data_IF_385138497783
#
_entry.id   IF_385138497783
#
_cell.length_a   1.000
_cell.length_b   1.000
_cell.length_c   1.000
_cell.angle_alpha   90.00
_cell.angle_beta   90.00
_cell.angle_gamma   90.00
#
_symmetry.space_group_name_H-M   'P 1'
#
loop_
_entity.id
_entity.type
_entity.pdbx_description
1 polymer ?
#
# COMPACT_ATOMS: atom_id res chain seq x y z
N UNK A 1 27.85 -5.74 -27.51
CA UNK A 1 28.78 -4.68 -28.33
C UNK A 1 28.39 -4.14 -29.48
N UNK A 2 27.98 -4.35 -30.41
CA UNK A 2 27.90 -3.50 -31.76
C UNK A 2 26.56 -2.61 -31.45
N UNK A 3 25.69 -2.65 -30.31
CA UNK A 3 24.97 -1.63 -30.52
C UNK A 3 25.59 -0.11 -29.91
N UNK A 4 26.31 -0.61 -28.41
CA UNK A 4 27.40 0.22 -28.10
C UNK A 4 28.11 1.01 -28.75
N UNK A 5 28.62 0.67 -29.78
CA UNK A 5 29.76 0.85 -31.12
C UNK A 5 28.60 1.85 -31.60
N UNK A 6 27.65 1.98 -31.91
CA UNK A 6 26.34 2.36 -33.05
C UNK A 6 26.05 3.63 -31.59
N UNK A 7 25.69 3.52 -30.80
CA UNK A 7 25.32 4.64 -29.93
C UNK A 7 26.86 5.32 -29.64
N UNK A 8 27.93 4.87 -29.53
CA UNK A 8 29.00 6.23 -29.32
C UNK A 8 28.98 6.86 -30.72
N UNK A 9 28.56 6.68 -32.27
CA UNK A 9 28.66 7.04 -33.41
C UNK A 9 27.92 7.79 -33.16
N UNK A 10 26.37 7.93 -32.97
CA UNK A 10 25.50 8.55 -32.99
C UNK A 10 25.36 9.60 -32.04
N UNK A 11 26.00 9.34 -30.73
CA UNK A 11 26.34 10.74 -29.86
C UNK A 11 27.00 11.75 -30.33
N UNK A 12 28.26 10.78 -31.24
CA UNK A 12 29.49 12.16 -31.62
C UNK A 12 28.34 13.07 -32.70
N UNK A 13 27.65 12.35 -33.75
CA UNK A 13 27.10 12.88 -34.85
C UNK A 13 26.28 13.87 -34.36
N UNK A 14 24.93 13.49 -32.91
CA UNK A 14 24.16 14.23 -32.87
C UNK A 14 24.41 14.95 -31.35
N UNK A 15 25.63 15.13 -30.48
CA UNK A 15 26.19 16.14 -29.86
C UNK A 15 24.80 15.41 -28.65
N UNK A 16 24.78 14.47 -28.47
CA UNK A 16 23.70 13.74 -27.02
C UNK A 16 24.84 13.06 -26.34
N UNK A 17 24.97 13.30 -24.84
CA UNK A 17 25.94 12.94 -23.78
C UNK A 17 25.72 11.60 -23.60
N UNK A 18 26.39 10.60 -23.31
CA UNK A 18 25.83 9.04 -23.17
C UNK A 18 26.20 8.97 -21.99
N UNK A 19 25.56 7.88 -21.02
CA UNK A 19 25.36 7.67 -19.69
C UNK A 19 25.57 6.31 -19.37
N UNK A 20 26.72 5.80 -18.51
CA UNK A 20 26.61 4.17 -18.05
C UNK A 20 25.50 4.06 -17.47
N UNK A 21 25.01 2.60 -17.96
CA UNK A 21 23.90 1.67 -17.27
C UNK A 21 24.28 0.66 -17.16
N UNK A 22 23.73 -0.46 -16.15
CA UNK A 22 24.07 -1.73 -16.04
C UNK A 22 23.08 -2.76 -16.22
N UNK A 23 21.92 -2.51 -16.08
CA UNK A 23 20.44 -2.91 -16.18
C UNK A 23 20.40 -4.59 -15.29
N UNK A 24 20.60 -3.89 -13.76
CA UNK A 24 20.69 -4.56 -12.92
C UNK A 24 19.64 -5.61 -12.43
N UNK A 25 18.98 -7.13 -12.38
CA UNK A 25 18.32 -7.21 -12.33
C UNK A 25 18.05 -7.73 -10.63
N UNK A 26 19.57 -8.42 -9.87
CA UNK A 26 19.98 -8.87 -8.94
C UNK A 26 20.66 -8.43 -7.88
N UNK A 27 21.52 -8.50 -6.99
CA UNK A 27 22.23 -7.67 -6.22
C UNK A 27 23.74 -8.68 -6.64
N UNK A 28 23.63 -9.76 -6.20
CA UNK A 28 25.02 -10.28 -6.29
C UNK A 28 25.34 -11.20 -7.28
N UNK A 29 26.30 -11.84 -8.20
CA UNK A 29 26.22 -12.70 -9.52
C UNK A 29 25.91 -13.79 -9.09
N UNK A 30 26.22 -14.63 -7.83
CA UNK A 30 25.59 -15.79 -8.01
C UNK A 30 24.09 -15.58 -7.83
N UNK A 31 23.23 -14.89 -7.27
CA UNK A 31 21.61 -14.93 -7.34
C UNK A 31 21.42 -15.06 -8.95
N UNK A 32 21.97 -15.24 -9.78
CA UNK A 32 21.65 -15.16 -11.39
C UNK A 32 20.78 -16.48 -11.43
N UNK A 33 21.27 -17.60 -11.17
CA UNK A 33 20.12 -19.29 -10.92
C UNK A 33 18.87 -18.58 -9.83
N UNK A 34 18.83 -17.83 -8.86
CA UNK A 34 17.58 -17.47 -7.99
C UNK A 34 16.82 -16.55 -8.78
N UNK A 35 17.20 -15.64 -9.87
CA UNK A 35 16.68 -15.02 -10.58
C UNK A 35 15.88 -15.59 -12.02
N UNK A 36 16.87 -16.98 -12.50
CA UNK A 36 16.42 -17.58 -13.89
C UNK A 36 15.04 -18.25 -12.75
N UNK A 37 15.24 -18.96 -11.84
CA UNK A 37 13.83 -19.93 -11.03
C UNK A 37 12.59 -18.20 -11.07
N UNK A 38 12.77 -17.02 -10.60
CA UNK A 38 12.01 -16.30 -10.80
C UNK A 38 11.10 -15.99 -11.69
N UNK A 39 11.97 -15.99 -12.73
CA UNK A 39 11.12 -16.35 -14.41
C UNK A 39 10.43 -17.04 -14.52
N UNK A 40 11.15 -18.27 -14.25
CA UNK A 40 9.64 -19.57 -14.43
C UNK A 40 8.61 -19.31 -13.54
N UNK A 41 8.75 -18.68 -12.22
CA UNK A 41 7.68 -18.35 -11.14
C UNK A 41 6.44 -17.62 -12.00
N UNK A 42 7.18 -16.28 -12.70
CA UNK A 42 6.35 -15.40 -13.33
C UNK A 42 5.99 -15.86 -14.11
N UNK A 43 6.03 -16.33 -15.75
CA UNK A 43 6.21 -16.85 -16.45
C UNK A 43 5.16 -18.20 -16.84
N UNK A 44 5.02 -18.98 -15.54
CA UNK A 44 4.68 -19.95 -15.65
C UNK A 44 4.78 -21.29 -15.84
N UNK A 45 6.57 -21.41 -16.14
CA UNK A 45 7.01 -22.40 -16.92
C UNK A 45 7.85 -23.03 -15.80
N UNK A 46 8.68 -24.18 -16.27
CA UNK A 46 9.66 -24.23 -15.29
C UNK A 46 11.02 -24.60 -15.74
N UNK A 47 11.74 -24.72 -14.78
CA UNK A 47 13.44 -24.82 -15.69
C UNK A 47 13.89 -25.89 -16.25
N UNK A 48 13.02 -27.02 -16.42
CA UNK A 48 13.37 -28.00 -17.75
C UNK A 48 12.54 -27.29 -18.70
N UNK A 49 11.66 -26.58 -18.78
CA UNK A 49 11.32 -25.98 -20.60
C UNK A 49 12.33 -25.48 -21.24
N UNK A 50 12.26 -25.64 -22.85
CA UNK A 50 13.20 -25.22 -23.44
C UNK A 50 12.71 -23.36 -24.24
N UNK A 51 11.29 -23.53 -23.71
CA UNK A 51 11.04 -22.17 -24.40
C UNK A 51 10.89 -21.13 -23.24
N UNK A 52 11.51 -21.52 -22.08
CA UNK A 52 11.42 -20.93 -21.15
C UNK A 52 12.31 -19.14 -21.23
N UNK A 53 11.94 -18.03 -20.37
CA UNK A 53 12.84 -16.70 -20.76
C UNK A 53 14.40 -17.24 -20.14
N UNK A 54 15.04 -16.62 -20.37
CA UNK A 54 16.72 -17.14 -19.79
C UNK A 54 17.32 -15.61 -20.26
N UNK A 55 17.75 -15.40 -19.31
CA UNK A 55 19.22 -14.08 -19.11
C UNK A 55 20.32 -14.09 -20.40
N UNK A 56 20.66 -15.35 -20.46
CA UNK A 56 21.57 -15.82 -21.45
C UNK A 56 23.10 -15.69 -20.93
N UNK A 57 22.73 -14.78 -19.77
CA UNK A 57 24.53 -14.66 -18.57
C UNK A 57 23.96 -14.36 -17.64
N UNK A 58 25.29 -14.50 -17.14
CA UNK A 58 25.17 -13.81 -15.04
C UNK A 58 25.73 -12.26 -14.70
N UNK A 59 25.74 -11.77 -15.81
CA UNK A 59 26.38 -10.52 -16.06
C UNK A 59 25.12 -9.43 -15.31
N UNK A 60 24.06 -9.37 -15.16
CA UNK A 60 22.76 -8.63 -14.70
C UNK A 60 23.10 -7.86 -13.11
N UNK A 61 23.88 -8.38 -12.24
CA UNK A 61 24.33 -8.19 -11.02
C UNK A 61 24.70 -6.53 -10.55
N UNK A 62 24.58 -6.10 -9.99
CA UNK A 62 24.77 -5.12 -9.17
C UNK A 62 26.93 -4.74 -9.03
N UNK A 63 26.75 -4.35 -10.00
CA UNK A 63 28.19 -3.92 -10.33
C UNK A 63 29.11 -2.75 -9.23
N UNK A 64 30.18 -3.23 -9.11
CA UNK A 64 31.04 -2.11 -7.87
C UNK A 64 31.29 -0.92 -9.36
N UNK A 65 31.40 -0.28 -8.69
CA UNK A 65 32.05 1.48 -9.23
C UNK A 65 33.28 0.77 -9.85
N UNK A 66 34.22 0.39 -9.90
CA UNK A 66 35.90 -0.42 -10.39
C UNK A 66 35.05 -0.90 -11.35
N UNK A 67 34.26 -2.22 -11.31
CA UNK A 67 34.18 -2.34 -12.23
C UNK A 67 33.13 -1.83 -13.69
N UNK A 68 32.53 -1.22 -13.14
CA UNK A 68 31.67 -0.09 -14.21
C UNK A 68 32.68 0.59 -14.92
N UNK A 69 33.72 1.21 -14.44
CA UNK A 69 34.71 1.96 -14.77
C UNK A 69 35.60 1.11 -16.04
N UNK A 70 35.87 -0.43 -15.87
CA UNK A 70 36.29 -1.24 -15.85
C UNK A 70 35.43 -1.42 -17.90
N UNK A 71 34.31 -1.80 -17.04
CA UNK A 71 33.30 -1.58 -18.52
C UNK A 71 32.96 -0.92 -19.48
N UNK A 72 33.77 0.32 -19.22
CA UNK A 72 33.37 1.70 -19.63
C UNK A 72 34.51 2.18 -19.92
N UNK A 73 35.66 1.65 -19.70
CA UNK A 73 37.51 2.34 -20.10
C UNK A 73 37.29 3.16 -21.49
N UNK A 74 36.67 2.96 -22.57
CA UNK A 74 37.03 3.54 -23.57
C UNK A 74 36.06 4.29 -23.80
N UNK A 75 34.85 4.74 -23.03
CA UNK A 75 34.24 6.09 -22.74
C UNK A 75 33.77 6.46 -21.35
N UNK A 76 35.00 6.84 -20.93
CA UNK A 76 35.04 7.31 -19.27
C UNK A 76 33.72 8.59 -18.83
N UNK A 77 33.70 9.07 -19.88
CA UNK A 77 32.54 10.56 -20.06
C UNK A 77 31.13 9.90 -19.69
N UNK A 78 30.69 8.73 -20.10
CA UNK A 78 29.71 8.36 -19.87
C UNK A 78 29.45 7.19 -18.24
N UNK A 79 30.38 7.61 -17.41
CA UNK A 79 30.32 6.96 -15.85
C UNK A 79 30.45 8.54 -15.19
N UNK A 80 30.96 9.47 -15.64
CA UNK A 80 30.98 11.03 -15.07
C UNK A 80 30.01 11.34 -15.30
N UNK A 81 29.37 11.36 -16.67
CA UNK A 81 27.71 11.47 -16.80
C UNK A 81 26.13 11.28 -15.46
N UNK A 82 27.11 10.37 -15.02
CA UNK A 82 26.39 9.52 -14.39
C UNK A 82 26.01 10.69 -13.01
N UNK A 83 27.15 11.15 -12.40
CA UNK A 83 27.28 12.22 -11.15
C UNK A 83 26.05 13.38 -12.36
N UNK A 84 26.42 14.27 -13.40
CA UNK A 84 25.89 15.11 -13.88
C UNK A 84 24.69 14.92 -14.10
N UNK A 85 23.92 13.65 -14.03
CA UNK A 85 22.73 13.71 -13.94
C UNK A 85 22.08 13.67 -12.72
N UNK A 86 22.70 12.94 -11.97
CA UNK A 86 22.21 13.14 -10.30
C UNK A 86 22.09 14.75 -9.79
N UNK A 87 22.99 15.47 -10.48
CA UNK A 87 23.08 17.00 -9.70
C UNK A 87 21.95 17.67 -9.96
N UNK A 88 21.55 17.32 -11.21
CA UNK A 88 20.44 17.78 -12.10
C UNK A 88 19.41 17.40 -11.39
N UNK A 89 18.90 16.25 -10.73
CA UNK A 89 17.80 15.95 -9.91
C UNK A 89 18.04 16.31 -8.54
N UNK A 90 17.14 17.69 -8.50
CA UNK A 90 16.38 18.34 -7.14
C UNK A 90 14.83 17.86 -7.09
N UNK A 91 14.87 17.29 -6.04
CA UNK A 91 13.12 16.89 -5.23
C UNK A 91 13.58 17.45 -4.11
N UNK A 92 12.79 17.67 -3.33
CA UNK A 92 11.95 17.63 -2.06
C UNK A 92 10.98 17.27 -1.53
N UNK A 93 10.93 16.50 -0.31
CA UNK A 93 9.28 15.88 -0.22
C UNK A 93 8.67 17.34 1.10
N UNK A 94 7.65 17.81 0.54
CA UNK A 94 7.36 18.32 1.91
C UNK A 94 6.47 17.58 2.62
N UNK A 95 7.21 17.36 3.89
CA UNK A 95 6.25 16.21 5.15
C UNK A 95 5.59 17.06 6.04
N UNK A 96 4.11 16.42 6.63
CA UNK A 96 3.92 16.55 7.29
C UNK A 96 2.17 18.15 7.11
N UNK A 97 2.60 18.14 5.82
CA UNK A 97 1.80 19.09 4.74
C UNK A 97 0.32 17.77 4.22
N UNK A 98 -0.55 17.72 5.24
CA UNK A 98 -1.80 17.28 4.85
C UNK A 98 -2.41 17.76 3.80
N UNK A 99 -2.93 17.20 2.41
CA UNK A 99 -3.81 17.39 1.46
C UNK A 99 -5.11 17.26 1.75
N UNK A 100 -5.96 17.31 2.00
CA UNK A 100 -7.35 16.75 2.15
C UNK A 100 -7.69 17.42 0.88
N UNK A 101 -9.08 17.11 0.12
CA UNK A 101 -9.69 17.54 -0.75
C UNK A 101 -10.94 18.70 -0.05
N UNK A 102 -11.58 19.24 -0.50
CA UNK A 102 -12.18 20.07 -0.33
C UNK A 102 -13.65 20.03 0.12
N UNK A 103 -14.38 20.10 0.88
CA UNK A 103 -15.53 19.13 0.96
C UNK A 103 -16.49 20.82 0.69
N UNK A 104 -17.90 20.69 -0.59
CA UNK A 104 -18.36 22.14 -1.10
C UNK A 104 -19.90 21.82 0.29
N UNK A 105 -19.75 22.93 0.76
CA UNK A 105 -21.03 23.31 1.72
C UNK A 105 -22.25 23.86 1.25
N UNK A 106 -23.13 24.10 2.02
CA UNK A 106 -24.76 24.56 0.99
C UNK A 106 -24.37 26.02 1.09
N UNK A 107 -24.53 26.92 0.22
CA UNK A 107 -24.59 28.60 0.27
C UNK A 107 -25.16 29.18 1.75
N UNK A 108 -26.01 28.65 2.20
CA UNK A 108 -26.35 28.98 3.16
C UNK A 108 -25.41 29.17 4.47
N UNK A 109 -24.64 28.56 4.81
CA UNK A 109 -23.64 28.32 5.48
C UNK A 109 -22.00 29.06 5.14
N UNK A 110 -21.32 29.96 6.13
CA UNK A 110 -20.56 30.84 5.95
C UNK A 110 -19.04 30.14 6.07
N UNK A 111 -18.82 29.10 6.13
CA UNK A 111 -17.96 28.22 6.71
C UNK A 111 -18.19 26.62 6.81
N UNK A 112 -16.74 26.19 6.75
CA UNK A 112 -17.55 24.50 6.71
C UNK A 112 -17.42 24.13 8.44
N UNK A 113 -17.23 24.80 9.02
CA UNK A 113 -17.17 24.84 10.42
C UNK A 113 -19.01 24.90 10.94
N UNK A 114 -19.15 26.00 10.23
CA UNK A 114 -20.54 26.26 10.76
C UNK A 114 -21.75 25.03 10.40
N UNK A 115 -21.04 24.83 8.95
CA UNK A 115 -22.39 23.34 8.67
C UNK A 115 -22.05 22.20 9.31
N UNK A 116 -20.58 21.60 9.71
CA UNK A 116 -20.04 21.03 10.39
C UNK A 116 -20.61 20.97 11.82
N UNK A 117 -20.90 21.73 13.03
CA UNK A 117 -21.65 21.93 14.00
C UNK A 117 -23.45 22.13 13.95
N UNK A 118 -23.79 22.69 12.94
CA UNK A 118 -24.77 21.99 12.79
C UNK A 118 -25.36 20.78 12.87
N UNK A 119 -24.65 20.10 11.52
CA UNK A 119 -24.85 18.60 11.45
C UNK A 119 -24.99 18.11 12.67
N UNK A 120 -23.41 18.41 13.52
CA UNK A 120 -22.76 17.33 14.96
C UNK A 120 -24.12 17.70 15.70
N UNK A 121 -24.74 18.79 16.10
CA UNK A 121 -26.11 19.30 16.88
C UNK A 121 -27.02 18.75 16.36
N UNK A 122 -27.63 18.58 15.62
CA UNK A 122 -28.50 18.36 14.57
C UNK A 122 -28.69 16.42 15.05
N UNK A 123 -27.67 15.98 15.15
CA UNK A 123 -26.73 14.39 15.15
C UNK A 123 -27.37 14.22 16.65
N UNK A 124 -27.03 14.97 17.91
CA UNK A 124 -26.60 14.58 18.92
C UNK A 124 -27.90 15.03 19.73
N UNK A 125 -29.12 15.73 19.38
CA UNK A 125 -30.63 15.85 19.10
C UNK A 125 -31.17 14.86 19.06
N UNK A 126 -30.93 14.22 17.98
CA UNK A 126 -31.65 12.82 17.33
C UNK A 126 -31.02 11.41 18.13
N UNK A 127 -29.91 11.57 18.84
CA UNK A 127 -29.47 10.47 19.57
C UNK A 127 -29.56 10.24 20.98
N UNK A 128 -29.42 11.52 21.64
CA UNK A 128 -29.50 11.47 22.86
C UNK A 128 -30.96 12.52 23.75
N UNK A 129 -31.67 12.89 22.62
CA UNK A 129 -33.21 13.84 22.83
C UNK A 129 -32.41 15.43 22.92
N UNK A 130 -33.36 16.41 22.94
CA UNK A 130 -33.12 17.83 22.78
C UNK A 130 -32.54 18.25 24.38
N UNK A 131 -32.51 17.53 25.41
CA UNK A 131 -31.51 17.86 26.53
C UNK A 131 -30.94 16.64 26.86
N UNK A 132 -29.71 16.34 26.73
CA UNK A 132 -29.03 15.49 26.64
C UNK A 132 -27.88 15.96 28.42
N UNK A 133 -27.46 15.20 28.71
CA UNK A 133 -26.79 15.22 30.48
C UNK A 133 -25.81 16.22 29.86
N UNK A 134 -25.47 16.74 31.34
CA UNK A 134 -24.25 17.91 31.23
C UNK A 134 -22.89 16.94 31.10
N UNK A 135 -22.58 16.17 30.98
CA UNK A 135 -21.62 15.07 30.53
C UNK A 135 -21.77 15.22 29.10
N UNK A 136 -22.46 14.57 28.39
CA UNK A 136 -22.89 14.64 27.35
C UNK A 136 -22.29 15.75 26.83
N UNK A 137 -23.22 17.12 27.11
CA UNK A 137 -22.26 18.45 26.01
C UNK A 137 -21.26 18.55 26.49
N UNK A 138 -20.62 18.69 27.75
CA UNK A 138 -19.30 19.02 27.52
C UNK A 138 -18.03 17.97 26.72
N UNK A 139 -18.47 16.81 27.04
CA UNK A 139 -17.36 15.49 26.14
C UNK A 139 -17.98 16.26 24.64
N UNK A 140 -18.78 16.58 23.78
CA UNK A 140 -19.46 17.18 22.64
C UNK A 140 -18.77 18.33 22.17
N UNK A 141 -18.88 19.29 23.72
CA UNK A 141 -17.88 20.75 22.92
C UNK A 141 -17.05 20.68 22.98
N UNK A 142 -16.20 19.81 23.73
CA UNK A 142 -14.79 19.37 24.01
C UNK A 142 -14.43 18.66 22.56
N UNK A 143 -14.75 17.07 22.30
CA UNK A 143 -14.50 16.98 20.71
C UNK A 143 -14.68 17.98 19.32
N UNK A 144 -15.62 18.82 19.38
CA UNK A 144 -15.80 19.78 18.53
C UNK A 144 -14.25 20.32 18.64
N UNK A 145 -14.27 21.28 19.45
CA UNK A 145 -13.28 21.84 19.86
C UNK A 145 -11.87 21.64 19.20
N UNK A 146 -11.47 20.01 19.41
CA UNK A 146 -10.51 19.48 19.23
C UNK A 146 -10.03 18.89 18.08
N UNK A 147 -11.72 18.58 16.85
CA UNK A 147 -11.50 18.55 15.30
C UNK A 147 -11.63 19.63 14.59
N UNK A 148 -12.07 20.82 14.90
CA UNK A 148 -11.74 22.08 14.88
C UNK A 148 -9.89 22.54 14.75
N UNK A 149 -9.55 22.63 15.81
CA UNK A 149 -8.00 23.46 16.70
C UNK A 149 -7.61 22.15 15.40
N UNK A 150 -7.52 21.07 15.35
CA UNK A 150 -6.79 20.34 14.58
C UNK A 150 -6.76 19.80 12.73
N UNK A 151 -8.22 20.82 12.22
CA UNK A 151 -8.16 21.11 11.21
C UNK A 151 -8.99 19.94 10.66
N UNK A 152 -9.94 19.28 10.84
CA UNK A 152 -10.08 17.86 10.61
C UNK A 152 -11.63 17.81 10.17
N UNK A 153 -12.36 19.08 10.42
CA UNK A 153 -13.41 18.91 9.80
C UNK A 153 -14.01 18.85 8.46
N UNK A 154 -12.83 19.34 7.38
CA UNK A 154 -13.34 18.42 6.45
C UNK A 154 -12.94 17.13 6.13
N UNK A 155 -12.28 16.39 6.67
CA UNK A 155 -12.44 15.06 7.29
C UNK A 155 -13.57 14.43 7.55
N UNK A 156 -13.76 14.88 8.41
CA UNK A 156 -15.18 14.49 9.04
C UNK A 156 -16.60 14.77 8.28
N UNK A 157 -16.76 15.72 7.65
CA UNK A 157 -17.85 16.52 6.72
C UNK A 157 -17.63 15.00 5.49
N UNK A 158 -16.53 14.92 4.92
CA UNK A 158 -16.22 13.88 3.54
C UNK A 158 -16.66 12.52 4.35
N UNK A 159 -16.67 11.97 4.98
CA UNK A 159 -16.42 10.37 5.66
C UNK A 159 -18.31 10.70 6.00
N UNK A 160 -18.84 11.50 6.31
CA UNK A 160 -20.05 11.79 6.81
C UNK A 160 -20.69 11.68 5.50
N UNK A 161 -20.69 12.17 4.65
CA UNK A 161 -21.01 12.57 3.15
C UNK A 161 -21.29 11.13 2.62
N UNK A 162 -20.13 10.26 2.36
CA UNK A 162 -20.28 9.00 1.76
C UNK A 162 -21.48 8.21 2.49
N UNK A 163 -20.96 8.17 3.98
CA UNK A 163 -21.70 7.12 4.76
C UNK A 163 -23.52 7.59 4.72
N UNK A 164 -23.14 8.83 4.45
CA UNK A 164 -24.89 9.60 4.57
C UNK A 164 -25.50 8.99 3.01
N UNK A 165 -24.76 9.12 2.03
CA UNK A 165 -24.95 8.67 0.62
C UNK A 165 -25.55 7.57 0.66
N UNK A 166 -24.70 6.26 1.07
CA UNK A 166 -24.50 4.86 1.15
C UNK A 166 -26.07 4.47 2.01
N UNK A 167 -26.05 5.12 3.60
CA UNK A 167 -27.97 4.97 3.94
C UNK A 167 -28.70 5.80 2.83
N UNK A 168 -28.92 7.09 2.56
CA UNK A 168 -29.96 6.78 1.74
C UNK A 168 -30.08 6.30 0.20
N UNK A 169 -29.10 5.58 0.03
CA UNK A 169 -29.08 4.53 -1.27
C UNK A 169 -29.58 2.93 -0.75
N UNK A 170 -29.76 2.70 1.04
CA UNK A 170 -30.06 1.95 1.42
C UNK A 170 -29.29 0.56 0.95
N UNK A 171 -27.93 1.27 1.17
CA UNK A 171 -26.57 0.31 1.48
C UNK A 171 -26.22 0.27 2.95
N UNK A 172 -26.11 -1.14 3.01
CA UNK A 172 -26.07 -1.46 4.58
C UNK A 172 -24.20 -1.01 5.01
N UNK A 173 -24.41 -0.31 6.17
CA UNK A 173 -22.99 0.35 6.41
C UNK A 173 -23.19 -0.12 8.26
N UNK A 174 -22.15 -0.61 8.29
CA UNK A 174 -21.30 -1.20 9.69
C UNK A 174 -21.67 -0.21 10.90
N UNK A 175 -21.38 -0.61 12.15
CA UNK A 175 -21.81 0.36 13.27
C UNK A 175 -20.53 0.83 13.76
N UNK A 176 -19.51 0.79 12.69
CA UNK A 176 -18.13 1.21 13.30
C UNK A 176 -17.41 0.64 14.15
N UNK A 177 -15.91 0.39 13.78
CA UNK A 177 -15.08 -0.16 14.32
C UNK A 177 -13.49 0.79 14.45
N UNK A 178 -12.50 -0.33 15.18
CA UNK A 178 -11.54 0.81 15.86
C UNK A 178 -11.70 1.76 16.45
N UNK A 179 -10.56 2.91 16.13
CA UNK A 179 -10.42 3.72 17.27
C UNK A 179 -11.58 5.05 17.22
N UNK A 180 -12.13 5.39 15.74
CA UNK A 180 -13.42 6.11 15.87
C UNK A 180 -14.62 5.85 16.46
N UNK A 181 -14.42 5.25 16.97
CA UNK A 181 -15.94 4.53 17.06
C UNK A 181 -15.98 5.33 18.99
N UNK A 182 -15.11 5.94 19.30
CA UNK A 182 -14.52 6.47 20.77
C UNK A 182 -14.80 7.72 20.51
N UNK A 183 -15.65 8.63 19.85
CA UNK A 183 -15.84 9.97 19.13
C UNK A 183 -17.52 9.91 19.45
N UNK A 184 -17.76 11.31 20.56
CA UNK A 184 -19.28 11.43 20.24
C UNK A 184 -19.82 12.24 19.34
N UNK A 185 -19.07 13.15 18.60
CA UNK A 185 -18.51 14.00 17.30
C UNK A 185 -19.35 12.77 16.25
N UNK A 186 -18.42 11.45 16.22
CA UNK A 186 -18.59 10.80 14.75
C UNK A 186 -20.15 9.71 15.24
N UNK A 187 -20.55 9.43 16.58
CA UNK A 187 -22.09 9.34 17.08
C UNK A 187 -23.11 10.05 16.24
N UNK A 188 -22.76 11.43 16.75
CA UNK A 188 -23.75 12.32 16.38
C UNK A 188 -23.93 12.35 14.98
N UNK A 189 -22.65 12.68 14.19
CA UNK A 189 -22.65 12.86 12.98
C UNK A 189 -23.56 11.38 12.28
N UNK A 190 -23.63 10.27 12.56
CA UNK A 190 -23.76 8.46 12.01
C UNK A 190 -22.78 8.20 11.55
N UNK A 191 -21.49 9.08 11.63
CA UNK A 191 -20.48 7.91 11.48
C UNK A 191 -20.40 6.95 11.92
N UNK A 192 -20.48 6.33 13.24
CA UNK A 192 -20.88 5.12 13.98
C UNK A 192 -21.99 5.22 14.75
N UNK A 193 -21.98 3.88 15.17
CA UNK A 193 -23.67 3.70 15.51
C UNK A 193 -22.94 3.27 17.37
N UNK A 194 -21.81 3.27 17.47
CA UNK A 194 -21.46 2.40 18.71
C UNK A 194 -21.40 3.83 20.00
N UNK A 195 -22.51 3.90 20.64
CA UNK A 195 -22.35 5.03 21.52
C UNK A 195 -21.41 5.32 22.87
N UNK A 196 -20.31 5.89 22.57
CA UNK A 196 -19.48 6.23 23.40
C UNK A 196 -19.70 6.53 24.53
N UNK A 197 -20.60 6.93 25.15
CA UNK A 197 -20.35 7.18 26.79
C UNK A 197 -20.77 5.71 27.09
N UNK A 198 -22.01 4.93 26.45
CA UNK A 198 -22.56 4.13 27.61
C UNK A 198 -21.15 3.27 27.66
N UNK A 199 -20.00 2.95 26.89
CA UNK A 199 -18.95 2.10 26.63
C UNK A 199 -17.64 2.81 27.20
N UNK A 200 -18.13 3.57 28.27
CA UNK A 200 -16.49 4.40 28.45
C UNK A 200 -15.34 4.36 27.23
N UNK A 201 -15.89 4.97 26.16
CA UNK A 201 -14.87 4.70 25.21
C UNK A 201 -14.01 6.14 25.42
N UNK A 202 -12.54 6.01 24.69
CA UNK A 202 -11.95 7.34 25.10
C UNK A 202 -11.54 7.78 23.51
N UNK A 203 -11.68 9.19 23.29
CA UNK A 203 -12.07 9.84 22.01
C UNK A 203 -10.32 10.26 22.08
N UNK A 204 -9.42 10.33 23.05
CA UNK A 204 -7.84 10.39 23.12
C UNK A 204 -7.39 9.16 22.22
N UNK A 205 -7.83 8.28 21.95
CA UNK A 205 -7.44 7.37 21.31
C UNK A 205 -7.57 7.34 19.54
N UNK A 206 -8.20 8.28 19.42
CA UNK A 206 -9.24 8.24 18.08
C UNK A 206 -8.12 9.39 17.90
N UNK A 207 -7.96 10.75 18.13
CA UNK A 207 -7.88 12.18 18.38
C UNK A 207 -6.99 12.30 19.16
N UNK A 208 -5.99 12.68 19.50
CA UNK A 208 -4.85 13.47 20.84
C UNK A 208 -3.85 14.82 20.26
N UNK A 209 -3.86 16.00 20.45
CA UNK A 209 -3.87 17.22 20.16
C UNK A 209 -2.19 17.05 20.74
N UNK A 210 -1.36 16.06 21.64
CA UNK A 210 -0.12 16.49 21.92
C UNK A 210 0.38 15.20 20.83
N UNK A 211 -0.53 14.25 19.75
CA UNK A 211 -0.29 13.10 19.03
C UNK A 211 -0.53 13.84 17.46
N UNK A 212 0.28 14.12 17.08
CA UNK A 212 0.17 14.60 15.45
C UNK A 212 -0.25 13.72 14.37
N UNK A 213 -1.09 12.84 14.66
CA UNK A 213 -1.45 11.63 13.46
C UNK A 213 -2.69 11.92 12.98
N UNK A 214 -3.00 11.72 12.08
CA UNK A 214 -4.42 11.82 10.85
C UNK A 214 -5.26 10.74 11.37
N UNK A 215 -6.69 11.51 11.36
CA UNK A 215 -7.36 10.04 12.18
C UNK A 215 -7.67 9.35 10.81
N UNK A 216 -8.32 8.15 11.64
CA UNK A 216 -8.49 7.21 10.31
C UNK A 216 -9.95 6.17 10.63
N UNK A 217 -10.86 6.77 9.98
CA UNK A 217 -12.13 6.21 9.81
C UNK A 217 -12.21 4.52 9.32
N UNK A 218 -12.26 3.29 9.55
CA UNK A 218 -12.77 2.25 9.70
C UNK A 218 -14.32 2.15 9.51
N UNK A 219 -14.81 2.11 7.96
CA UNK A 219 -16.12 1.94 7.46
C UNK A 219 -16.40 0.76 7.07
N UNK A 220 -16.98 -0.08 7.24
CA UNK A 220 -17.82 -1.52 6.67
C UNK A 220 -18.82 -0.66 5.59
N UNK A 221 -19.05 -1.48 4.36
CA UNK A 221 -20.30 -1.13 3.43
C UNK A 221 -20.63 -2.85 3.14
N UNK A 222 -21.56 -2.99 2.66
CA UNK A 222 -21.81 -4.07 1.95
C UNK A 222 -21.36 -4.21 0.98
N UNK A 223 -20.61 -5.52 0.57
CA UNK A 223 -19.87 -6.06 -0.25
C UNK A 223 -20.24 -6.26 -1.18
N UNK A 224 -21.79 -6.45 -1.87
CA UNK A 224 -22.15 -6.61 -2.87
C UNK A 224 -21.93 -4.59 -3.63
N UNK A 225 -22.55 -3.78 -2.87
CA UNK A 225 -22.98 -2.63 -3.18
C UNK A 225 -21.87 -1.56 -2.76
N UNK A 226 -20.48 -1.78 -2.39
CA UNK A 226 -19.83 -0.92 -1.99
C UNK A 226 -19.00 0.14 -3.23
N UNK A 227 -18.88 -0.45 -4.40
CA UNK A 227 -18.75 0.05 -5.97
C UNK A 227 -19.41 1.27 -5.72
N UNK A 228 -20.70 0.99 -5.95
CA UNK A 228 -21.60 2.44 -5.89
C UNK A 228 -21.32 3.61 -5.00
N UNK A 229 -20.66 3.37 -3.74
CA UNK A 229 -20.04 4.16 -3.23
C UNK A 229 -19.12 4.78 -3.17
N UNK A 230 -18.14 3.65 -3.85
CA UNK A 230 -17.08 4.45 -4.31
C UNK A 230 -16.73 5.20 -5.77
N UNK A 231 -17.92 4.64 -6.73
CA UNK A 231 -18.62 5.60 -7.44
C UNK A 231 -18.80 7.11 -7.24
N UNK A 232 -20.15 6.73 -6.45
CA UNK A 232 -20.30 8.44 -5.61
C UNK A 232 -18.90 9.46 -5.82
N UNK A 233 -17.90 8.86 -4.88
CA UNK A 233 -17.05 9.67 -4.27
C UNK A 233 -16.40 9.82 -5.74
N UNK A 234 -16.16 9.26 -6.45
CA UNK A 234 -15.32 9.69 -7.74
C UNK A 234 -16.02 10.32 -9.14
N UNK A 235 -17.78 10.51 -8.10
CA UNK A 235 -18.33 11.60 -9.40
C UNK A 235 -18.02 12.65 -8.66
N UNK A 236 -18.32 12.61 -6.98
CA UNK A 236 -18.52 13.83 -6.22
C UNK A 236 -17.27 14.63 -5.99
N UNK A 237 -15.52 14.21 -6.26
CA UNK A 237 -14.40 14.71 -5.73
C UNK A 237 -13.70 14.75 -7.25
N UNK A 238 -14.32 13.84 -7.97
CA UNK A 238 -13.87 13.88 -9.33
C UNK A 238 -12.81 12.56 -9.43
N UNK A 239 -13.09 12.03 -11.04
CA UNK A 239 -12.41 10.87 -10.80
C UNK A 239 -11.03 10.61 -11.24
N UNK A 240 -9.81 11.50 -11.18
CA UNK A 240 -8.72 11.94 -11.56
C UNK A 240 -8.38 12.56 -9.70
N UNK A 241 -8.95 12.43 -8.68
CA UNK A 241 -8.67 12.89 -7.41
C UNK A 241 -8.87 11.63 -6.50
N UNK A 242 -9.15 10.48 -7.04
CA UNK A 242 -9.74 8.82 -6.33
C UNK A 242 -8.88 8.04 -7.05
N UNK A 243 -8.37 7.83 -6.49
CA UNK A 243 -7.64 6.32 -6.49
C UNK A 243 -7.94 5.41 -5.73
N UNK A 244 -7.54 3.83 -6.08
CA UNK A 244 -7.33 2.99 -5.61
C UNK A 244 -5.97 2.85 -4.78
N UNK A 245 -5.57 2.09 -3.60
CA UNK A 245 -4.38 1.92 -3.14
C UNK A 245 -3.72 0.48 -3.56
N UNK A 246 -2.86 0.56 -4.04
CA UNK A 246 -1.91 -0.27 -4.53
C UNK A 246 -1.11 -1.47 -3.48
N UNK A 247 -1.40 -2.71 -3.43
CA UNK A 247 -0.85 -3.69 -2.45
C UNK A 247 0.07 -4.46 -3.76
N UNK A 248 1.16 -4.78 -2.66
CA UNK A 248 2.47 -5.86 -3.23
C UNK A 248 1.58 -6.90 -2.47
N UNK A 249 1.89 -8.27 -3.21
CA UNK A 249 1.83 -9.60 -2.60
C UNK A 249 3.29 -9.90 -2.36
N UNK A 250 3.46 -10.32 -1.16
CA UNK A 250 4.98 -10.82 -1.17
C UNK A 250 5.16 -11.92 -0.91
N UNK A 251 6.24 -12.74 -1.30
CA UNK A 251 6.15 -14.49 -1.66
C UNK A 251 6.49 -14.55 0.14
N UNK A 252 5.64 -15.19 0.75
CA UNK A 252 5.85 -15.77 1.76
C UNK A 252 6.55 -17.35 1.74
N UNK A 253 6.60 -17.76 3.27
CA UNK A 253 7.67 -19.11 3.14
C UNK A 253 7.09 -19.89 2.70
N UNK A 254 5.21 -20.37 3.16
CA UNK A 254 4.82 -21.72 2.75
C UNK A 254 4.19 -21.42 1.11
N UNK A 255 4.40 -19.93 0.66
CA UNK A 255 3.82 -19.46 -0.83
C UNK A 255 5.02 -20.33 -1.82
N UNK A 256 6.18 -19.53 -1.30
CA UNK A 256 7.68 -19.41 -2.13
C UNK A 256 8.42 -20.74 -2.30
N UNK A 257 8.01 -21.41 -0.90
CA UNK A 257 8.67 -23.16 -1.26
C UNK A 257 7.65 -24.10 -2.33
N UNK A 258 6.12 -23.98 -2.39
CA UNK A 258 5.56 -23.99 -3.58
C UNK A 258 5.62 -23.95 -5.32
N UNK A 259 6.17 -22.16 -4.99
CA UNK A 259 6.36 -21.55 -6.33
C UNK A 259 7.98 -22.18 -6.67
N UNK A 260 8.68 -21.96 -6.07
CA UNK A 260 10.20 -22.90 -6.47
C UNK A 260 9.48 -24.04 -6.71
N UNK A 261 9.28 -24.97 -5.93
CA UNK A 261 9.30 -26.42 -6.14
C UNK A 261 8.43 -26.89 -7.31
N UNK A 262 7.48 -26.14 -7.54
CA UNK A 262 6.82 -26.31 -8.87
C UNK A 262 8.16 -25.39 -10.23
N UNK A 263 8.68 -24.37 -10.12
CA UNK A 263 9.41 -24.01 -10.98
C UNK A 263 10.86 -25.28 -11.29
N UNK A 264 11.01 -26.06 -10.54
CA UNK A 264 12.15 -26.85 -10.31
C UNK A 264 11.32 -28.14 -10.83
N UNK A 265 10.56 -28.12 -10.81
CA UNK A 265 9.76 -29.89 -11.48
C UNK A 265 9.63 -30.60 -10.64
N UNK A 266 9.49 -30.54 -9.22
CA UNK A 266 9.59 -31.11 -7.71
C UNK A 266 7.79 -31.49 -7.92
N UNK A 267 7.37 -32.78 -7.39
CA UNK A 267 5.82 -33.12 -7.64
C UNK A 267 5.48 -32.01 -6.58
N UNK A 268 3.88 -32.19 -6.40
CA UNK A 268 3.24 -31.43 -5.68
C UNK A 268 2.69 -32.06 -4.08
N UNK A 269 2.63 -32.95 -4.08
CA UNK A 269 2.19 -33.87 -3.04
C UNK A 269 3.88 -33.71 -1.90
N UNK A 270 5.43 -33.43 -2.24
CA UNK A 270 6.82 -32.76 -1.66
C UNK A 270 6.50 -31.69 -1.18
N UNK A 271 6.28 -31.00 -2.25
CA UNK A 271 6.24 -29.49 -2.19
C UNK A 271 5.33 -28.78 -1.03
N UNK A 272 4.42 -29.10 -1.10
CA UNK A 272 3.02 -29.28 0.08
C UNK A 272 3.67 -30.20 1.36
N UNK A 273 4.78 -31.25 1.51
CA UNK A 273 4.91 -31.57 2.79
C UNK A 273 5.35 -30.53 3.71
N UNK A 274 6.64 -30.24 2.38
CA UNK A 274 7.65 -28.83 2.93
C UNK A 274 6.93 -27.72 3.24
N UNK A 275 5.93 -27.17 2.57
CA UNK A 275 5.06 -26.39 3.06
C UNK A 275 4.24 -26.47 4.05
N UNK A 276 3.59 -27.56 4.36
CA UNK A 276 3.30 -27.84 5.79
C UNK A 276 3.91 -28.04 6.79
N UNK A 277 5.25 -28.44 7.14
CA UNK A 277 6.46 -28.05 7.66
C UNK A 277 6.83 -26.70 8.95
N UNK A 278 6.44 -25.62 7.90
CA UNK A 278 6.41 -24.58 8.62
C UNK A 278 5.13 -23.99 9.06
N UNK A 279 5.43 -23.38 10.48
CA UNK A 279 4.75 -23.05 11.31
C UNK A 279 3.62 -21.87 11.11
N UNK A 280 2.83 -22.15 11.52
CA UNK A 280 1.44 -21.07 11.44
C UNK A 280 1.66 -19.84 12.15
N UNK A 281 2.82 -19.11 12.23
CA UNK A 281 2.84 -17.96 12.93
C UNK A 281 3.02 -16.66 11.83
N UNK A 282 2.71 -15.50 12.01
CA UNK A 282 2.06 -14.11 11.38
C UNK A 282 3.98 -14.09 11.20
N UNK A 283 4.15 -13.78 10.19
CA UNK A 283 5.57 -13.06 9.34
C UNK A 283 6.84 -14.54 9.31
N UNK A 284 6.21 -15.82 10.15
CA UNK A 284 7.36 -16.80 9.97
C UNK A 284 8.43 -16.94 8.88
N UNK A 285 9.74 -16.87 9.03
CA UNK A 285 10.39 -16.51 7.76
C UNK A 285 10.97 -18.32 7.41
N UNK A 286 11.60 -18.79 6.22
CA UNK A 286 11.88 -20.37 6.25
C UNK A 286 12.79 -20.61 7.05
N UNK A 287 14.02 -19.73 7.52
CA UNK A 287 15.17 -19.65 8.31
C UNK A 287 14.39 -19.93 9.57
N UNK A 288 13.36 -19.18 10.13
CA UNK A 288 12.78 -19.43 11.58
C UNK A 288 12.19 -20.77 11.89
N UNK A 289 11.98 -21.02 10.22
CA UNK A 289 10.84 -22.36 10.42
C UNK A 289 11.95 -23.64 10.57
N UNK A 290 12.91 -23.53 9.90
CA UNK A 290 14.27 -24.70 10.52
C UNK A 290 14.57 -24.76 11.57
N UNK A 291 14.73 -23.43 12.33
CA UNK A 291 15.18 -23.41 13.75
C UNK A 291 14.48 -24.13 14.67
N UNK A 292 12.89 -23.69 14.35
CA UNK A 292 11.98 -24.09 15.18
C UNK A 292 11.59 -25.66 15.12
N UNK A 293 11.29 -25.90 13.71
CA UNK A 293 10.53 -27.45 13.37
C UNK A 293 11.94 -28.32 12.75
N UNK A 294 12.44 -29.25 14.16
CA UNK A 294 13.55 -29.76 14.12
C UNK A 294 14.02 -31.14 12.92
N UNK A 295 12.55 -31.65 12.61
CA UNK A 295 12.22 -32.47 11.30
C UNK A 295 12.35 -31.38 10.16
N UNK A 296 11.58 -30.27 9.84
CA UNK A 296 12.37 -29.72 9.23
C UNK A 296 13.73 -29.13 8.73
N UNK A 297 14.87 -28.66 10.29
CA UNK A 297 15.89 -28.58 9.84
C UNK A 297 16.33 -30.07 9.70
N UNK A 298 16.53 -31.20 10.22
CA UNK A 298 16.65 -32.44 9.54
C UNK A 298 16.85 -32.99 8.07
N UNK A 299 15.45 -32.52 7.58
CA UNK A 299 15.39 -32.60 6.24
C UNK A 299 16.59 -31.67 5.46
N UNK A 300 16.44 -31.04 5.63
CA UNK A 300 17.75 -29.65 4.86
C UNK A 300 18.69 -29.64 5.04
N UNK A 301 19.56 -30.64 6.37
CA UNK A 301 20.53 -30.92 6.64
C UNK A 301 21.11 -32.74 5.83
N UNK A 302 19.80 -33.36 5.19
CA UNK A 302 20.30 -34.82 5.29
C UNK A 302 19.76 -34.99 3.97
N UNK A 303 18.65 -33.97 3.46
CA UNK A 303 18.57 -34.30 2.07
C UNK A 303 19.07 -33.12 1.03
N UNK A 304 19.70 -33.65 0.30
CA UNK A 304 20.67 -32.56 -1.03
C UNK A 304 19.62 -31.47 -1.85
N UNK A 305 18.48 -32.62 -2.45
CA UNK A 305 17.29 -31.24 -3.36
C UNK A 305 16.73 -30.98 -2.49
N UNK A 306 15.94 -31.38 -1.28
CA UNK A 306 15.63 -30.49 -0.02
C UNK A 306 15.79 -29.03 0.19
N UNK A 307 17.62 -29.02 0.49
CA UNK A 307 18.07 -28.23 0.75
C UNK A 307 18.77 -27.23 -0.45
N UNK A 308 18.83 -27.29 -1.64
CA UNK A 308 19.07 -27.01 -3.05
C UNK A 308 17.38 -26.09 -3.05
N UNK A 309 16.25 -26.74 -3.07
CA UNK A 309 14.60 -26.00 -3.30
C UNK A 309 14.65 -25.16 -2.22
N UNK A 310 14.98 -24.87 -0.73
CA UNK A 310 14.83 -24.18 0.13
C UNK A 310 16.18 -23.20 0.64
N UNK A 311 16.97 -23.55 -0.46
CA UNK A 311 18.24 -22.18 -0.49
C UNK A 311 17.67 -21.23 -1.50
N UNK A 312 16.97 -21.83 -2.62
CA UNK A 312 16.48 -21.06 -3.52
C UNK A 312 15.39 -20.48 -3.07
N UNK A 313 14.28 -20.91 -2.40
CA UNK A 313 13.18 -20.41 -1.36
C UNK A 313 13.71 -19.01 -0.59
N UNK A 314 14.60 -19.47 0.17
CA UNK A 314 15.32 -18.48 0.99
C UNK A 314 15.71 -17.12 0.38
N UNK A 315 16.46 -17.44 -0.58
CA UNK A 315 16.85 -16.25 -1.73
C UNK A 315 15.80 -15.36 -2.23
N UNK A 316 14.32 -15.77 -2.58
CA UNK A 316 13.01 -15.46 -3.10
C UNK A 316 12.48 -14.78 -1.80
N UNK A 317 12.44 -15.18 -0.99
CA UNK A 317 11.11 -15.27 0.42
C UNK A 317 10.95 -13.12 0.29
N UNK A 318 10.37 -13.03 0.23
CA UNK A 318 9.63 -11.66 1.11
C UNK A 318 9.75 -10.77 -0.44
N UNK A 319 10.61 -11.04 -1.50
CA UNK A 319 10.53 -10.44 -2.91
C UNK A 319 8.97 -10.36 -3.11
N UNK A 320 8.71 -9.18 -3.91
CA UNK A 320 7.27 -8.89 -4.85
C UNK A 320 6.59 -9.63 -5.66
N UNK A 321 5.70 -10.61 -5.76
CA UNK A 321 5.15 -10.87 -6.39
C UNK A 321 4.31 -10.65 -7.35
N UNK A 322 3.11 -10.29 -7.16
CA UNK A 322 2.17 -9.55 -7.94
C UNK A 322 1.56 -8.04 -7.31
N UNK A 323 1.43 -7.21 -8.19
CA UNK A 323 0.78 -5.29 -7.71
C UNK A 323 -0.45 -6.35 -7.82
N UNK A 324 -1.59 -5.43 -6.46
CA UNK A 324 -2.95 -5.76 -6.72
C UNK A 324 -3.20 -4.41 -6.38
N UNK A 325 -4.73 -4.09 -6.23
CA UNK A 325 -5.35 -3.34 -5.71
C UNK A 325 -5.51 -3.67 -4.24
N UNK A 326 -5.45 -2.53 -3.26
CA UNK A 326 -6.14 -2.79 -1.82
C UNK A 326 -7.65 -3.05 -1.86
N UNK A 327 -7.78 -3.91 -1.28
CA UNK A 327 -9.01 -4.77 -1.70
C UNK A 327 -10.02 -3.85 -0.90
N UNK A 328 -10.06 -2.91 0.15
CA UNK A 328 -10.54 -1.84 1.30
C UNK A 328 -10.27 -0.73 1.27
N UNK A 329 -9.23 0.11 0.36
CA UNK A 329 -8.79 1.28 0.68
C UNK A 329 -8.96 1.96 -0.42
N UNK A 330 -9.37 3.20 -0.68
CA UNK A 330 -9.35 4.16 -1.62
C UNK A 330 -8.71 5.73 -0.96
N UNK A 331 -8.30 6.37 -1.73
CA UNK A 331 -7.59 7.71 -1.33
C UNK A 331 -8.22 8.46 -2.21
N UNK A 332 -8.75 9.92 -2.06
CA UNK A 332 -9.22 11.13 -2.31
C UNK A 332 -7.95 12.41 -2.12
N UNK A 333 -7.63 12.75 -2.78
CA UNK A 333 -7.23 14.31 -2.87
C UNK A 333 -7.79 15.39 -3.49
N UNK A 334 -6.91 16.56 -2.77
CA UNK A 334 -7.31 17.95 -3.73
C UNK A 334 -6.81 18.23 -4.83
N UNK A 335 -5.72 17.24 -5.20
CA UNK A 335 -4.95 17.84 -6.66
C UNK A 335 -5.33 16.36 -7.15
N UNK A 336 -5.20 16.49 -8.69
CA UNK A 336 -5.36 15.18 -9.45
C UNK A 336 -4.18 14.01 -9.15
N UNK A 337 -4.50 13.11 -9.25
CA UNK A 337 -3.59 12.03 -8.90
C UNK A 337 -2.42 11.72 -9.56
N UNK A 338 -2.99 12.22 -11.07
CA UNK A 338 -1.31 11.73 -11.31
C UNK A 338 -0.17 13.26 -11.06
N UNK A 339 -0.67 14.34 -11.18
CA UNK A 339 0.38 15.04 -10.32
C UNK A 339 0.85 15.22 -8.93
N UNK A 340 -0.12 14.26 -8.54
CA UNK A 340 0.83 13.98 -6.52
C UNK A 340 1.90 12.63 -6.58
N UNK A 341 1.46 11.82 -7.53
CA UNK A 341 1.88 10.36 -7.73
C UNK A 341 2.29 9.66 -8.76
N UNK A 342 2.98 9.16 -9.41
CA UNK A 342 3.09 8.57 -10.67
C UNK A 342 2.39 7.02 -10.46
N UNK A 343 1.47 7.13 -11.50
CA UNK A 343 0.41 6.26 -11.40
C UNK A 343 1.25 4.99 -12.49
N UNK A 344 0.95 4.25 -11.81
CA UNK A 344 0.84 2.37 -12.88
C UNK A 344 -0.64 2.88 -13.58
N UNK A 345 -1.15 2.97 -14.87
CA UNK A 345 -2.03 2.81 -15.62
C UNK A 345 -2.06 1.52 -15.75
N UNK A 346 -2.78 0.52 -15.24
CA UNK A 346 -2.82 -0.99 -15.98
C UNK A 346 -4.82 -0.09 -16.86
N UNK A 347 -4.38 -0.70 -17.76
CA UNK A 347 -5.55 -0.20 -18.94
C UNK A 347 -6.49 -0.19 -18.37
N UNK A 348 -7.41 -0.08 -17.48
CA UNK A 348 -8.91 -0.22 -16.70
C UNK A 348 -8.80 0.82 -15.33
N UNK A 349 -7.58 1.12 -14.80
CA UNK A 349 -7.53 1.59 -13.36
C UNK A 349 -6.57 2.40 -12.94
N UNK A 350 -6.27 3.45 -12.22
CA UNK A 350 -5.62 4.55 -11.80
C UNK A 350 -4.89 3.77 -10.79
N UNK A 351 -3.69 3.52 -10.39
CA UNK A 351 -3.09 2.83 -9.24
C UNK A 351 -2.25 3.52 -8.97
N UNK A 352 -1.99 3.96 -7.97
CA UNK A 352 -1.19 4.66 -7.17
C UNK A 352 0.00 3.92 -6.56
N UNK A 353 1.43 4.41 -6.89
CA UNK A 353 2.25 3.01 -6.93
C UNK A 353 3.24 3.83 -5.93
N UNK A 354 2.78 3.90 -4.71
CA UNK A 354 3.92 4.31 -3.23
C UNK A 354 4.17 2.86 -2.67
N UNK A 355 5.14 2.70 -2.70
CA UNK A 355 5.56 1.34 -1.59
C UNK A 355 5.03 1.57 -0.01
N UNK A 356 4.24 0.75 0.44
CA UNK A 356 3.94 0.72 1.87
C UNK A 356 4.52 0.25 2.91
N UNK A 357 5.52 -0.91 2.43
CA UNK A 357 6.49 -1.73 3.50
C UNK A 357 7.01 -1.43 4.43
N UNK A 358 7.91 -0.14 4.17
CA UNK A 358 8.71 0.90 4.84
C UNK A 358 8.75 2.14 5.41
N UNK A 359 7.45 2.45 5.24
CA UNK A 359 6.74 3.51 5.75
C UNK A 359 6.66 4.47 6.93
N UNK A 360 7.31 3.30 7.75
CA UNK A 360 7.62 4.67 9.33
C UNK A 360 8.30 6.29 9.08
N UNK A 361 8.74 6.51 8.01
CA UNK A 361 9.15 7.74 6.81
C UNK A 361 8.45 8.25 5.96
N UNK A 362 7.78 7.72 5.17
CA UNK A 362 6.96 8.33 4.04
C UNK A 362 5.49 8.57 4.16
N UNK A 363 5.03 9.75 5.15
CA UNK A 363 3.82 9.77 5.67
C UNK A 363 3.03 10.11 4.59
N UNK A 364 3.17 9.89 3.12
CA UNK A 364 2.77 10.07 2.26
C UNK A 364 1.33 9.21 1.58
N UNK A 365 0.99 8.37 1.93
CA UNK A 365 -0.23 7.63 2.29
C UNK A 365 -0.95 7.11 3.27
N UNK A 366 -1.28 7.60 4.33
CA UNK A 366 -1.89 7.29 5.52
C UNK A 366 -3.09 7.95 4.96
N UNK A 367 -3.53 9.19 4.07
CA UNK A 367 -4.80 9.42 3.64
C UNK A 367 -5.87 8.83 2.93
N UNK A 368 -6.16 7.17 3.49
CA UNK A 368 -6.67 6.53 3.28
C UNK A 368 -8.12 6.73 3.76
N UNK A 369 -8.89 7.69 3.10
CA UNK A 369 -9.92 8.05 3.54
C UNK A 369 -11.29 6.40 4.18
N UNK A 370 -10.78 5.53 3.05
CA UNK A 370 -12.05 4.05 2.98
C UNK A 370 -10.72 3.20 3.59
N UNK A 371 -11.06 1.90 4.77
CA UNK A 371 -11.23 0.85 4.60
C UNK A 371 -12.38 -0.03 4.78
N UNK A 372 -12.65 -0.76 3.70
CA UNK A 372 -13.82 -1.24 3.63
C UNK A 372 -13.22 -2.81 4.18
N UNK A 373 -14.05 -3.21 5.26
CA UNK A 373 -13.70 -5.16 5.12
C UNK A 373 -14.92 -5.46 4.88
N UNK A 374 -14.50 -6.70 5.09
CA UNK A 374 -15.89 -7.81 4.71
C UNK A 374 -16.20 -8.08 5.67
N UNK A 375 -18.10 -7.71 5.51
CA UNK A 375 -18.80 -8.12 6.61
C UNK A 375 -19.66 -8.71 5.83
N UNK A 376 -18.56 -10.62 6.62
CA UNK A 376 -20.34 -11.51 6.34
C UNK A 376 -21.36 -11.46 7.08
N UNK A 377 -22.68 -11.04 6.18
CA UNK A 377 -23.74 -11.02 6.73
C UNK A 377 -24.65 -12.95 6.59
N UNK A 378 -24.15 -13.19 7.77
CA UNK A 378 -24.60 -14.69 7.80
C UNK A 378 -26.79 -14.17 8.36
N UNK A 379 -27.55 -14.59 7.29
CA UNK A 379 -28.76 -14.56 7.34
C UNK A 379 -28.79 -16.21 7.10
#
# INVERSE_FOLDING_TARGET
VLANQKLIEMSKKLDIPLVATNDSHYLKKEDAYNHEVLLCIQTGKKMTDEDRMRMGTDEFYVKSPEEMAEYFKNVPEAIENTVKIAEKCNLDFEFGNTKLPNYEVPAEFATHTDYFKKLAKDGLARRYGDNPSDEIKERFEYELSVIEKMGYVDYFLIVWDFINYARTQGIAVGPGRGSGAGSIVAYALGITDINPIKYNLLFERFLNPERISMPDFDVDFDYERRGEVIDYVGRKYGKDHVSQIITFGTMSARMVIRDVARALDVPYAEADKLAKMVPNELHITIKKALEQNREFGNLYEQDEQTRKLLDIAMGLEGLPRQASTHACRDSNYKRSCNRLCASICKRRHNINTIYNDNTRRTRFIKNGLFRASYTYSYF
#
